data_IF_007732513579
#
_entry.id   IF_007732513579
#
_cell.length_a   1.000
_cell.length_b   1.000
_cell.length_c   1.000
_cell.angle_alpha   90.00
_cell.angle_beta   90.00
_cell.angle_gamma   90.00
#
_symmetry.space_group_name_H-M   'P 1'
#
loop_
_entity.id
_entity.type
_entity.pdbx_description
1 polymer ?
#
# COMPACT_ATOMS: atom_id res chain seq x y z
N UNK A 1 -0.44 16.16 4.09
CA UNK A 1 0.72 14.89 3.59
C UNK A 1 2.08 15.64 4.43
N UNK A 2 2.24 14.14 4.84
CA UNK A 2 4.29 14.40 5.45
C UNK A 2 4.84 14.00 4.33
N UNK A 3 6.28 14.35 4.62
CA UNK A 3 7.55 13.85 3.12
C UNK A 3 8.41 12.99 3.98
N UNK A 4 9.18 12.30 3.29
CA UNK A 4 10.13 11.66 3.92
C UNK A 4 10.45 10.83 4.62
N UNK A 5 8.93 10.25 5.55
CA UNK A 5 9.40 9.01 6.05
C UNK A 5 9.90 8.00 5.69
N UNK A 6 10.19 7.45 4.98
CA UNK A 6 10.96 6.11 4.43
C UNK A 6 12.23 6.99 3.83
N UNK A 7 13.31 6.28 4.00
CA UNK A 7 14.67 7.09 3.69
C UNK A 7 15.00 6.47 2.25
N UNK A 8 14.49 5.45 1.81
CA UNK A 8 14.77 4.62 0.37
C UNK A 8 13.89 5.32 -0.57
N UNK A 9 12.73 5.35 -0.75
CA UNK A 9 11.77 6.21 -1.44
C UNK A 9 10.85 6.87 -0.80
N UNK A 10 10.78 8.35 -0.88
CA UNK A 10 9.84 9.24 -0.06
C UNK A 10 8.87 9.10 -0.57
N UNK A 11 7.53 9.12 0.07
CA UNK A 11 6.27 9.54 -0.26
C UNK A 11 5.49 10.23 0.31
N UNK A 12 4.65 10.97 -0.32
CA UNK A 12 3.49 12.05 0.70
C UNK A 12 2.50 11.19 0.96
N UNK A 13 2.61 10.64 2.54
CA UNK A 13 2.18 9.76 3.77
C UNK A 13 1.70 10.62 4.27
N UNK A 14 0.70 9.90 4.98
CA UNK A 14 0.26 10.04 6.69
C UNK A 14 0.57 9.23 7.19
N UNK A 15 1.06 8.36 8.20
CA UNK A 15 0.60 7.41 9.12
C UNK A 15 -0.39 7.41 9.74
N UNK A 16 -1.62 5.98 9.75
CA UNK A 16 -2.34 5.73 9.84
C UNK A 16 -3.09 5.52 11.81
N UNK A 17 -1.69 5.31 12.72
CA UNK A 17 -1.55 6.22 13.91
C UNK A 17 -1.88 7.33 14.31
N UNK A 18 -1.90 7.83 13.42
CA UNK A 18 -1.92 9.48 13.63
C UNK A 18 -3.50 10.24 12.59
N UNK A 19 -3.85 9.10 12.29
CA UNK A 19 -5.67 9.41 12.41
C UNK A 19 -6.68 9.21 13.37
N UNK A 20 -7.14 9.72 13.65
CA UNK A 20 -8.52 9.82 15.10
C UNK A 20 -8.89 8.27 15.11
N UNK A 21 -9.68 7.84 13.70
CA UNK A 21 -9.55 6.34 13.83
C UNK A 21 -8.16 5.10 13.86
N UNK A 22 -6.97 5.68 13.60
CA UNK A 22 -5.89 4.96 13.54
C UNK A 22 -5.61 3.40 14.27
N UNK A 23 -6.53 3.50 15.44
CA UNK A 23 -6.22 2.33 16.32
C UNK A 23 -6.92 1.19 15.79
N UNK A 24 -8.48 2.31 15.59
CA UNK A 24 -9.57 0.97 15.07
C UNK A 24 -9.19 0.44 13.82
N UNK A 25 -8.92 1.29 12.81
CA UNK A 25 -8.26 0.56 11.47
C UNK A 25 -7.56 -0.52 11.60
N UNK A 26 -6.88 0.02 12.19
CA UNK A 26 -5.30 -1.23 12.62
C UNK A 26 -6.16 -2.29 12.74
N UNK A 27 -6.59 -2.48 14.06
CA UNK A 27 -7.16 -3.28 14.81
C UNK A 27 -8.04 -4.05 13.45
N UNK A 28 -9.23 -3.73 12.83
CA UNK A 28 -9.98 -3.90 11.74
C UNK A 28 -9.55 -4.31 10.67
N UNK A 29 -8.08 -3.91 10.16
CA UNK A 29 -7.02 -4.45 9.29
C UNK A 29 -6.80 -5.88 9.87
N UNK A 30 -6.09 -5.93 10.98
CA UNK A 30 -5.71 -7.38 11.65
C UNK A 30 -7.00 -8.35 11.93
N UNK A 31 -8.37 -8.31 12.10
CA UNK A 31 -9.09 -9.52 12.10
C UNK A 31 -9.34 -9.80 10.39
N UNK A 32 -9.25 -8.43 9.76
CA UNK A 32 -9.68 -8.51 7.98
C UNK A 32 -8.33 -9.68 7.37
N UNK A 33 -7.36 -9.27 7.78
CA UNK A 33 -6.49 -9.69 6.54
C UNK A 33 -5.20 -10.57 7.02
N UNK A 34 -5.42 -10.90 8.27
CA UNK A 34 -4.24 -12.06 9.50
C UNK A 34 -4.55 -13.85 8.90
N UNK A 35 -6.16 -13.76 9.15
CA UNK A 35 -7.21 -15.13 8.67
C UNK A 35 -6.54 -15.51 7.49
N UNK A 36 -7.42 -14.09 5.95
CA UNK A 36 -7.14 -14.28 4.93
C UNK A 36 -5.46 -14.85 4.07
N UNK A 37 -4.05 -14.16 5.35
CA UNK A 37 -2.87 -14.66 5.22
C UNK A 37 -2.65 -15.69 5.59
N UNK A 38 -3.43 -16.28 6.84
CA UNK A 38 -3.33 -17.63 7.50
C UNK A 38 -2.95 -18.86 6.21
N UNK A 39 -4.20 -18.72 5.58
CA UNK A 39 -5.39 -19.44 4.25
C UNK A 39 -4.04 -19.23 3.03
N UNK A 40 -3.62 -18.27 2.33
CA UNK A 40 -2.91 -18.44 1.41
C UNK A 40 -1.74 -18.68 1.92
N UNK A 41 -1.09 -18.34 3.29
CA UNK A 41 0.47 -18.54 3.23
C UNK A 41 0.99 -19.80 4.18
N UNK A 42 -0.03 -19.99 4.88
CA UNK A 42 -0.10 -21.51 5.90
C UNK A 42 0.74 -21.10 7.34
N UNK A 43 1.20 -19.86 7.30
CA UNK A 43 1.76 -19.02 8.36
C UNK A 43 0.59 -18.14 9.49
N UNK A 44 0.83 -19.03 10.31
CA UNK A 44 -0.18 -18.64 11.78
C UNK A 44 -0.55 -16.97 11.32
N UNK A 45 -2.11 -17.09 11.63
CA UNK A 45 -2.02 -15.49 11.92
C UNK A 45 -1.81 -14.96 13.12
N UNK A 46 -1.21 -15.61 14.24
CA UNK A 46 -0.59 -15.12 15.50
C UNK A 46 0.87 -14.35 15.50
N UNK A 47 1.44 -14.44 14.37
CA UNK A 47 3.04 -14.49 14.08
C UNK A 47 2.74 -12.86 13.46
N UNK A 48 1.66 -12.81 12.08
CA UNK A 48 1.48 -11.75 11.54
C UNK A 48 1.27 -10.14 12.56
N UNK A 49 2.47 -9.50 12.19
CA UNK A 49 2.35 -8.19 12.50
C UNK A 49 2.33 -7.21 11.89
N UNK A 50 1.37 -5.75 11.98
CA UNK A 50 1.66 -4.66 11.31
C UNK A 50 3.21 -3.96 11.87
N UNK A 51 4.39 -3.53 10.67
CA UNK A 51 5.25 -2.93 10.89
C UNK A 51 5.10 -1.23 11.05
N UNK A 52 4.49 -0.83 9.45
CA UNK A 52 3.89 0.06 9.45
C UNK A 52 2.37 0.21 8.84
N UNK A 53 1.74 1.19 8.43
CA UNK A 53 0.36 1.27 8.21
C UNK A 53 0.43 2.93 8.01
N UNK A 54 0.55 3.10 6.54
CA UNK A 54 0.15 4.54 6.07
C UNK A 54 -0.32 5.03 4.66
N UNK A 55 -1.10 5.91 4.58
CA UNK A 55 -1.98 6.59 3.71
C UNK A 55 -1.02 7.58 2.44
N UNK A 56 -0.88 6.84 1.33
CA UNK A 56 -0.04 7.58 0.45
C UNK A 56 -1.06 8.54 -0.75
N UNK A 57 -0.83 9.71 -0.96
CA UNK A 57 -1.48 10.72 -1.69
C UNK A 57 -0.63 10.87 -3.02
N UNK A 58 -0.67 10.45 -3.96
CA UNK A 58 -0.11 10.69 -5.46
C UNK A 58 -1.43 11.62 -6.09
N UNK A 59 -0.61 13.02 -6.18
CA UNK A 59 -1.37 14.21 -7.16
C UNK A 59 -0.73 14.10 -8.13
N UNK A 60 -1.32 14.47 -9.48
CA UNK A 60 -0.85 14.74 -10.88
C UNK A 60 -0.05 16.23 -11.14
N UNK A 61 -0.21 17.17 -9.89
CA UNK A 61 0.63 18.13 -9.97
C UNK A 61 1.58 18.08 -9.27
N UNK A 62 2.02 16.98 -8.31
CA UNK A 62 3.14 16.93 -6.99
C UNK A 62 3.68 15.73 -7.29
N UNK A 63 3.83 14.99 -6.26
CA UNK A 63 4.05 13.01 -6.84
C UNK A 63 2.82 12.40 -7.21
N UNK A 64 3.25 11.65 -8.35
CA UNK A 64 2.29 11.40 -9.46
C UNK A 64 2.69 9.63 -9.26
N UNK A 65 3.95 9.51 -8.97
CA UNK A 65 4.20 7.98 -9.15
C UNK A 65 5.47 7.74 -8.13
N UNK A 66 5.33 6.44 -8.23
CA UNK A 66 7.13 6.22 -7.21
C UNK A 66 7.50 4.93 -8.02
N UNK A 67 8.95 5.04 -8.22
CA UNK A 67 9.88 4.11 -8.83
C UNK A 67 10.51 2.92 -8.43
N UNK A 68 10.68 1.93 -9.31
CA UNK A 68 11.13 0.51 -9.09
C UNK A 68 11.37 0.73 -7.69
N UNK A 69 11.28 -0.07 -6.83
CA UNK A 69 11.55 -0.47 -5.61
C UNK A 69 11.56 -1.81 -4.90
N UNK A 70 11.93 -1.92 -3.92
CA UNK A 70 11.53 -2.92 -3.06
C UNK A 70 11.22 -2.78 -1.60
N UNK A 71 9.90 -3.07 -0.95
CA UNK A 71 9.83 -3.09 0.51
C UNK A 71 10.91 -3.80 1.61
N UNK A 72 11.44 -2.42 2.37
CA UNK A 72 12.07 -3.16 3.36
C UNK A 72 11.60 -4.44 4.45
N UNK A 73 10.14 -5.14 4.21
CA UNK A 73 9.58 -5.65 5.36
C UNK A 73 9.44 -6.85 4.89
N UNK A 74 8.95 -7.69 5.26
CA UNK A 74 8.16 -9.57 4.64
C UNK A 74 7.33 -9.58 3.67
N UNK A 75 6.23 -8.80 3.88
CA UNK A 75 4.82 -8.56 3.14
C UNK A 75 4.15 -7.12 3.25
N UNK A 76 4.16 -7.04 1.50
CA UNK A 76 3.34 -5.42 1.61
C UNK A 76 2.08 -5.38 0.83
N UNK A 77 1.23 -4.95 1.23
CA UNK A 77 -0.23 -4.92 1.27
C UNK A 77 -0.49 -3.43 0.63
N UNK A 78 -1.42 -3.16 -0.81
CA UNK A 78 -1.36 -1.89 -0.93
C UNK A 78 -3.28 -1.89 -1.62
N UNK A 79 -3.77 -1.08 -0.89
CA UNK A 79 -5.60 -0.95 -1.00
C UNK A 79 -5.71 0.42 -1.57
N UNK A 80 -6.48 0.31 -2.79
CA UNK A 80 -7.24 1.55 -2.96
C UNK A 80 -8.25 2.51 -1.62
N UNK A 81 -8.55 3.63 -1.96
CA UNK A 81 -8.85 4.27 -0.84
C UNK A 81 -10.17 5.06 -1.45
N UNK A 82 -10.07 5.70 -2.48
CA UNK A 82 -10.71 6.65 -2.98
C UNK A 82 -10.76 6.07 -4.93
N UNK A 83 -12.39 6.85 -5.25
CA UNK A 83 -13.01 6.22 -6.22
C UNK A 83 -11.93 6.39 -7.69
N UNK A 84 -11.95 5.48 -8.69
CA UNK A 84 -11.37 5.48 -9.79
C UNK A 84 -11.31 7.14 -10.69
N UNK A 85 -12.72 7.32 -10.53
CA UNK A 85 -13.53 8.55 -11.40
C UNK A 85 -12.23 9.74 -11.15
N UNK A 86 -11.80 9.75 -9.37
CA UNK A 86 -10.95 11.15 -8.91
C UNK A 86 -9.44 11.08 -9.92
N UNK A 87 -9.22 10.32 -10.41
CA UNK A 87 -7.58 10.36 -11.35
C UNK A 87 -8.02 9.46 -12.15
N UNK A 88 -6.76 9.88 -13.34
CA UNK A 88 -6.64 8.83 -14.41
C UNK A 88 -5.13 8.67 -14.57
N UNK A 89 -4.94 6.91 -14.88
CA UNK A 89 -3.36 6.54 -15.18
C UNK A 89 -3.63 5.42 -13.79
N UNK A 90 -2.21 5.45 -12.97
CA UNK A 90 -2.04 4.86 -11.45
C UNK A 90 -2.30 3.32 -11.61
N UNK A 91 -2.14 2.65 -10.86
CA UNK A 91 -2.14 1.27 -10.38
C UNK A 91 -0.60 0.77 -9.95
N UNK A 92 -0.51 -0.48 -9.99
CA UNK A 92 1.10 -0.65 -9.33
C UNK A 92 1.85 -1.86 -10.67
N UNK A 93 2.89 -1.66 -10.82
CA UNK A 93 3.64 -2.48 -12.40
C UNK A 93 4.84 -3.18 -10.88
N UNK A 94 4.24 -4.47 -11.39
CA UNK A 94 5.55 -5.93 -10.81
C UNK A 94 6.25 -6.22 -12.01
N UNK A 95 7.33 -5.25 -11.69
CA UNK A 95 8.64 -5.30 -13.42
C UNK A 95 8.83 -6.79 -13.61
N UNK A 96 9.26 -7.64 -12.42
CA UNK A 96 9.68 -9.41 -13.12
C UNK A 96 8.96 -10.12 -13.76
N UNK A 97 7.99 -9.87 -14.02
CA UNK A 97 6.51 -10.15 -14.29
C UNK A 97 5.56 -9.71 -15.12
N UNK A 98 6.24 -7.94 -15.49
CA UNK A 98 5.55 -7.14 -16.54
C UNK A 98 3.98 -7.30 -16.43
N UNK A 99 3.76 -7.12 -14.57
CA UNK A 99 2.18 -7.45 -14.74
C UNK A 99 2.08 -5.91 -13.92
N UNK A 100 1.06 -5.29 -14.36
CA UNK A 100 0.18 -4.37 -14.04
C UNK A 100 -1.50 -4.58 -13.21
N UNK A 101 -1.36 -4.22 -12.49
CA UNK A 101 -2.13 -4.23 -11.25
C UNK A 101 -3.42 -3.40 -11.09
N UNK A 102 -4.36 -3.17 -11.30
CA UNK A 102 -5.16 -1.94 -11.27
C UNK A 102 -6.25 -2.29 -10.15
N UNK A 103 -6.49 -1.61 -8.88
CA UNK A 103 -7.28 -2.06 -7.95
C UNK A 103 -8.78 -0.94 -8.36
N UNK A 104 -9.95 -1.81 -7.65
CA UNK A 104 -11.20 -1.45 -7.44
C UNK A 104 -11.20 -1.05 -5.83
N UNK A 105 -11.98 0.28 -5.74
CA UNK A 105 -12.16 0.94 -4.34
C UNK A 105 -12.38 -0.44 -3.26
N UNK A 106 -11.99 -0.89 -2.69
CA UNK A 106 -12.01 -1.90 -1.55
C UNK A 106 -10.67 -3.02 -1.78
N UNK A 107 -10.39 -3.40 -3.06
CA UNK A 107 -9.79 -4.28 -3.32
C UNK A 107 -7.65 -4.42 -2.54
N UNK A 108 -7.72 -4.97 -2.26
CA UNK A 108 -6.48 -5.36 -1.35
C UNK A 108 -5.73 -6.10 -1.69
N UNK A 109 -4.65 -5.40 -2.28
CA UNK A 109 -3.12 -6.69 -3.12
C UNK A 109 -2.00 -6.93 -1.94
N UNK A 110 -2.00 -7.62 -1.82
CA UNK A 110 -0.58 -8.45 -1.48
C UNK A 110 0.18 -9.19 -1.46
N UNK A 111 1.79 -8.87 -2.00
CA UNK A 111 3.26 -9.22 -2.64
C UNK A 111 3.87 -9.53 -1.72
N UNK A 112 4.98 -10.12 -2.12
CA UNK A 112 6.37 -10.39 -1.43
C UNK A 112 6.71 -9.16 -1.65
N UNK A 113 7.41 -8.66 0.06
CA UNK A 113 7.91 -7.21 0.20
C UNK A 113 9.42 -7.02 -0.98
N UNK A 114 10.23 -8.30 -1.41
CA UNK A 114 11.38 -8.39 -2.47
C UNK A 114 11.03 -8.54 -3.94
N UNK A 115 9.36 -8.32 -4.47
CA UNK A 115 9.12 -8.48 -5.96
C UNK A 115 9.80 -6.92 -6.12
N UNK A 116 10.41 -6.54 -7.13
CA UNK A 116 10.52 -4.96 -7.59
C UNK A 116 9.22 -4.90 -8.35
N UNK A 117 8.53 -3.44 -7.89
CA UNK A 117 7.65 -2.81 -8.20
C UNK A 117 7.59 -1.76 -8.17
N UNK A 118 6.55 -0.43 -9.06
CA UNK A 118 6.48 0.95 -9.08
C UNK A 118 5.59 1.24 -8.86
N UNK A 119 4.91 2.09 -8.36
CA UNK A 119 3.40 3.14 -8.44
C UNK A 119 2.99 3.87 -9.73
N UNK A 120 2.18 2.88 -10.39
CA UNK A 120 2.10 3.72 -12.21
C UNK A 120 1.72 5.23 -11.95
N UNK A 121 2.87 6.32 -12.58
CA UNK A 121 2.34 7.59 -12.75
C UNK A 121 0.12 7.88 -12.75
N UNK A 122 -0.22 8.82 -12.60
CA UNK A 122 -1.21 9.38 -12.61
C UNK A 122 -1.26 10.27 -13.20
N UNK A 123 -1.84 11.42 -14.40
CA UNK A 123 -2.39 12.01 -15.51
C UNK A 123 -2.76 12.77 -14.64
N UNK A 124 -3.69 12.61 -14.34
CA UNK A 124 -5.02 13.72 -13.32
C UNK A 124 -5.20 13.32 -12.02
N UNK A 125 -5.92 14.50 -11.38
CA UNK A 125 -6.94 14.40 -10.03
C UNK A 125 -5.79 13.75 -9.02
N UNK A 126 -6.14 12.67 -7.88
CA UNK A 126 -5.83 12.34 -6.79
C UNK A 126 -5.84 10.99 -6.53
N UNK A 127 -4.65 9.77 -6.51
CA UNK A 127 -4.80 8.71 -6.04
C UNK A 127 -4.20 8.64 -4.46
N UNK A 128 -5.46 7.63 -4.14
CA UNK A 128 -5.08 8.08 -2.16
C UNK A 128 -5.48 6.65 -2.18
N UNK A 129 -3.97 5.87 -1.59
CA UNK A 129 -3.79 4.34 -1.37
C UNK A 129 -2.98 4.33 0.32
N UNK A 130 -4.02 3.13 0.64
CA UNK A 130 -3.20 2.65 1.78
C UNK A 130 -2.32 1.32 1.83
N UNK A 131 -0.83 1.70 2.00
CA UNK A 131 -0.11 0.88 2.22
C UNK A 131 0.20 0.30 3.77
N UNK A 132 0.51 -1.32 3.86
CA UNK A 132 0.82 -1.76 5.08
C UNK A 132 2.20 -2.41 4.95
N UNK A 133 3.02 -2.48 5.92
CA UNK A 133 4.54 -3.26 5.31
C UNK A 133 4.35 -4.19 7.16
N UNK A 134 3.78 -5.32 6.97
CA UNK A 134 3.96 -6.63 7.34
C UNK A 134 5.34 -7.76 7.81
N UNK A 135 4.79 -7.80 8.83
CA UNK A 135 6.18 -8.74 9.23
C UNK A 135 5.64 -10.36 9.80
N UNK A 136 6.64 -11.43 10.35
CA UNK A 136 5.94 -12.28 11.17
C UNK A 136 7.19 -12.49 12.23
#
# INVERSE_FOLDING_TARGET
WTHGRHSTVPTRDIPVRNLPIGGWLTERLRVVLFPALEKHTQISERYWEFRDIFIIGYDANHQRELAVHRDGCLASLTLLLNDPSEFEGGGTLFTDFDLHVKQQPGDAWVHDANLNHAGIAITKGQRIIMVAFMDT
#
